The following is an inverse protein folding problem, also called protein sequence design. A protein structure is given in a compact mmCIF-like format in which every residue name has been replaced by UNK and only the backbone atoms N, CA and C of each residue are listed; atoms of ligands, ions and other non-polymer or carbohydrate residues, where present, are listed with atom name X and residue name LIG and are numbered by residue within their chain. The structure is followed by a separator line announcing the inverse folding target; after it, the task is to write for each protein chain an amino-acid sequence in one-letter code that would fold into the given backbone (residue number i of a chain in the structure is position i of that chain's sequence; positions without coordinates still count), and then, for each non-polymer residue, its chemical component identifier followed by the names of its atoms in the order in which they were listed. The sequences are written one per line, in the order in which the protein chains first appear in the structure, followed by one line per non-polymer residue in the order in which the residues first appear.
data_IF_882574664981
#
_entry.id   IF_882574664981
#
_cell.length_a   1.000
_cell.length_b   1.000
_cell.length_c   1.000
_cell.angle_alpha   90.00
_cell.angle_beta   90.00
_cell.angle_gamma   90.00
#
_symmetry.space_group_name_H-M   'P 1'
#
loop_
_entity.id
_entity.type
_entity.pdbx_description
1 polymer ?
#
# COMPACT_ATOMS: atom_id res chain seq x y z
N UNK A 1 -11.81 -39.91 -18.56
CA UNK A 1 -12.99 -38.34 -19.59
C UNK A 1 -13.75 -38.08 -18.68
N UNK A 2 -13.97 -36.77 -17.97
CA UNK A 2 -14.40 -35.77 -17.18
C UNK A 2 -15.79 -34.91 -18.03
N UNK A 3 -15.40 -34.72 -19.07
CA UNK A 3 -16.19 -34.09 -20.12
C UNK A 3 -15.40 -33.23 -20.98
N UNK A 4 -16.42 -33.22 -22.03
CA UNK A 4 -16.33 -33.01 -23.73
C UNK A 4 -16.25 -31.66 -23.75
N UNK A 5 -14.94 -31.03 -24.11
CA UNK A 5 -15.07 -29.39 -24.37
C UNK A 5 -14.59 -29.00 -25.93
N UNK A 6 -15.99 -28.19 -26.12
CA UNK A 6 -16.29 -27.63 -28.00
C UNK A 6 -14.70 -27.37 -28.46
N UNK A 7 -14.86 -27.40 -29.59
CA UNK A 7 -13.53 -26.92 -29.66
C UNK A 7 -13.79 -25.55 -30.23
N UNK A 8 -12.70 -24.59 -29.67
CA UNK A 8 -12.33 -23.04 -29.87
C UNK A 8 -13.09 -21.90 -28.15
N UNK A 9 -13.56 -23.54 -27.12
CA UNK A 9 -14.13 -22.88 -26.11
C UNK A 9 -12.67 -22.16 -25.45
N UNK A 10 -13.16 -21.17 -24.28
CA UNK A 10 -12.14 -20.71 -23.84
C UNK A 10 -11.54 -21.40 -22.29
N UNK A 11 -10.95 -21.70 -22.00
CA UNK A 11 -10.41 -22.70 -20.29
C UNK A 11 -9.31 -21.60 -19.98
N UNK A 12 -9.59 -21.73 -18.32
CA UNK A 12 -9.05 -21.15 -17.40
C UNK A 12 -7.86 -21.74 -17.16
N UNK A 13 -6.50 -21.38 -17.34
CA UNK A 13 -5.58 -22.80 -17.56
C UNK A 13 -4.75 -21.87 -15.84
N UNK A 14 -4.76 -23.41 -14.70
CA UNK A 14 -4.11 -23.05 -13.35
C UNK A 14 -2.76 -23.27 -13.43
N UNK A 15 -2.81 -24.37 -14.33
CA UNK A 15 -1.46 -25.00 -14.38
C UNK A 15 -0.45 -25.56 -15.73
N UNK A 16 0.72 -25.89 -15.69
CA UNK A 16 0.94 -26.26 -17.32
C UNK A 16 2.24 -27.37 -16.73
N UNK A 17 1.61 -28.55 -17.05
CA UNK A 17 2.69 -29.72 -16.99
C UNK A 17 3.02 -30.01 -18.48
N UNK A 18 4.28 -30.64 -18.81
CA UNK A 18 5.31 -30.32 -19.55
C UNK A 18 4.14 -31.14 -20.81
N UNK A 19 3.41 -32.56 -20.79
CA UNK A 19 2.01 -32.83 -21.98
C UNK A 19 0.97 -32.86 -21.19
N UNK A 20 0.39 -31.74 -20.10
CA UNK A 20 -0.70 -31.33 -19.20
C UNK A 20 -1.03 -30.20 -19.38
N UNK A 21 -1.82 -29.63 -19.78
CA UNK A 21 -2.45 -28.05 -19.02
C UNK A 21 -3.75 -28.92 -17.93
N UNK A 22 -3.20 -28.24 -16.64
CA UNK A 22 -4.62 -28.35 -15.64
C UNK A 22 -5.40 -27.17 -15.63
N UNK A 23 -6.92 -27.60 -15.80
CA UNK A 23 -7.62 -26.34 -15.90
C UNK A 23 -9.07 -26.19 -15.01
N UNK A 24 -9.66 -25.07 -14.91
CA UNK A 24 -10.88 -25.28 -13.97
C UNK A 24 -11.72 -25.64 -14.73
N UNK A 25 -12.59 -26.56 -14.23
CA UNK A 25 -14.00 -26.56 -14.63
C UNK A 25 -15.27 -26.73 -13.84
N UNK A 26 -16.51 -25.80 -13.79
CA UNK A 26 -17.60 -25.42 -12.65
C UNK A 26 -16.60 -25.67 -11.23
N UNK A 27 -15.55 -24.97 -10.93
CA UNK A 27 -14.79 -25.33 -9.39
C UNK A 27 -14.23 -26.52 -9.51
N UNK A 28 -14.18 -27.53 -10.27
CA UNK A 28 -13.19 -28.59 -9.85
C UNK A 28 -11.65 -28.41 -11.23
N UNK A 29 -10.97 -29.13 -10.23
CA UNK A 29 -9.45 -29.27 -11.58
C UNK A 29 -9.83 -30.27 -12.17
N UNK A 30 -9.34 -30.09 -13.52
CA UNK A 30 -9.41 -31.14 -14.82
C UNK A 30 -8.05 -31.01 -15.21
N UNK A 31 -7.55 -31.80 -16.07
CA UNK A 31 -6.42 -32.25 -17.14
C UNK A 31 -6.90 -32.35 -18.33
N UNK A 32 -6.12 -31.55 -19.52
CA UNK A 32 -5.74 -31.62 -20.95
C UNK A 32 -5.17 -32.03 -21.52
N UNK A 33 -4.40 -32.85 -22.21
CA UNK A 33 -3.54 -33.15 -22.79
C UNK A 33 -2.67 -31.74 -23.75
N UNK A 34 -1.91 -31.08 -23.42
CA UNK A 34 -1.40 -29.66 -24.20
C UNK A 34 -1.33 -29.85 -25.75
N UNK A 35 -1.14 -30.83 -26.78
CA UNK A 35 -1.33 -31.45 -27.97
C UNK A 35 -3.01 -30.74 -28.19
N UNK A 36 -3.40 -30.63 -27.48
CA UNK A 36 -5.22 -30.02 -27.90
C UNK A 36 -5.95 -29.04 -27.88
N UNK A 37 -4.81 -27.85 -26.83
CA UNK A 37 -4.68 -26.62 -26.44
C UNK A 37 -4.27 -25.64 -26.69
N UNK A 38 -4.72 -24.73 -27.76
CA UNK A 38 -3.34 -23.91 -27.73
C UNK A 38 -3.55 -23.04 -26.49
N UNK A 39 -2.33 -22.36 -25.64
CA UNK A 39 -2.06 -21.42 -25.17
C UNK A 39 -2.22 -19.83 -25.60
N UNK A 40 -3.36 -19.37 -25.94
CA UNK A 40 -3.40 -18.01 -26.37
C UNK A 40 -3.11 -17.07 -25.59
N UNK A 41 -3.15 -16.76 -24.48
CA UNK A 41 -2.33 -15.80 -23.66
C UNK A 41 -1.60 -16.68 -22.55
N UNK A 42 -0.75 -15.96 -22.01
CA UNK A 42 0.24 -16.61 -20.93
C UNK A 42 -0.08 -15.75 -19.79
N UNK A 43 -0.85 -15.66 -19.15
CA UNK A 43 -0.92 -15.10 -17.53
C UNK A 43 0.28 -15.00 -16.76
N UNK A 44 1.52 -14.07 -16.99
CA UNK A 44 2.68 -14.19 -16.28
C UNK A 44 2.82 -14.21 -14.86
N UNK A 45 1.55 -13.19 -14.22
CA UNK A 45 1.05 -13.75 -12.40
C UNK A 45 -0.32 -12.63 -12.37
N UNK A 46 -0.48 -13.37 -11.95
CA UNK A 46 -2.00 -12.96 -11.24
C UNK A 46 -1.97 -11.50 -10.21
N UNK A 47 -2.45 -10.88 -10.86
CA UNK A 47 -2.30 -9.17 -10.27
C UNK A 47 -3.44 -9.17 -9.88
N UNK A 48 -3.76 -8.24 -8.10
CA UNK A 48 -4.68 -8.28 -7.81
C UNK A 48 -5.15 -6.73 -8.36
N UNK A 49 -6.38 -6.62 -7.67
CA UNK A 49 -7.18 -5.45 -8.13
C UNK A 49 -6.42 -4.35 -7.23
N UNK A 50 -5.83 -4.14 -6.47
CA UNK A 50 -4.99 -3.24 -5.45
C UNK A 50 -4.10 -2.98 -6.52
N UNK A 51 -3.08 -3.95 -6.73
CA UNK A 51 -1.88 -3.60 -7.72
C UNK A 51 -1.91 -3.20 -9.03
N UNK A 52 -2.93 -3.69 -10.00
CA UNK A 52 -3.69 -2.80 -10.87
C UNK A 52 -4.03 -1.04 -10.70
N UNK A 53 -4.69 -0.79 -9.34
CA UNK A 53 -4.87 0.63 -9.46
C UNK A 53 -3.90 1.72 -8.68
N UNK A 54 -2.62 0.79 -8.08
CA UNK A 54 -1.81 0.94 -7.11
C UNK A 54 -0.58 1.13 -7.21
N UNK A 55 -0.50 0.23 -8.40
CA UNK A 55 1.06 -0.44 -8.55
C UNK A 55 1.34 -1.60 -7.80
N UNK A 56 2.21 -2.45 -8.91
CA UNK A 56 2.77 -3.15 -8.08
C UNK A 56 3.35 -3.51 -6.97
N UNK A 57 3.38 -4.96 -6.13
CA UNK A 57 3.82 -5.13 -4.74
C UNK A 57 2.75 -3.87 -3.59
N UNK A 58 2.25 -3.08 -4.05
CA UNK A 58 1.44 -2.18 -3.04
C UNK A 58 -0.14 -3.68 -2.37
N UNK A 59 -0.12 -3.88 -1.70
CA UNK A 59 -1.14 -4.89 -0.71
C UNK A 59 -2.64 -4.19 -0.32
N UNK A 60 -3.27 -4.97 0.06
CA UNK A 60 -4.48 -4.25 0.13
C UNK A 60 -4.48 -3.59 1.72
N UNK A 61 -3.79 -4.11 2.75
CA UNK A 61 -3.05 -3.39 3.92
C UNK A 61 -2.83 -2.41 3.87
N UNK A 62 -2.07 -1.57 2.71
CA UNK A 62 -1.52 -0.58 2.72
C UNK A 62 -2.90 0.24 2.25
N UNK A 63 -3.62 0.47 1.21
CA UNK A 63 -4.88 0.50 0.68
C UNK A 63 -5.74 0.45 1.87
N UNK A 64 -6.27 0.03 2.73
CA UNK A 64 -7.17 0.02 3.84
C UNK A 64 -6.51 1.22 4.95
N UNK A 65 -4.81 0.54 5.29
CA UNK A 65 -4.86 2.12 6.30
C UNK A 65 -4.69 3.23 5.47
N UNK A 66 -4.15 3.79 4.23
CA UNK A 66 -4.71 4.94 3.67
C UNK A 66 -5.89 5.60 3.91
N UNK A 67 -7.07 4.58 3.17
CA UNK A 67 -8.53 4.64 3.71
C UNK A 67 -9.08 5.18 4.86
N UNK A 68 -8.42 4.72 5.97
CA UNK A 68 -8.59 4.39 7.89
C UNK A 68 -7.93 5.99 7.66
N UNK A 69 -6.66 6.55 7.39
CA UNK A 69 -6.48 7.76 7.96
C UNK A 69 -6.83 8.79 7.23
N UNK A 70 -7.49 8.68 6.01
CA UNK A 70 -8.51 9.82 5.46
C UNK A 70 -9.86 9.94 6.23
N UNK A 71 -10.22 9.33 7.07
CA UNK A 71 -11.40 9.56 7.74
C UNK A 71 -10.90 10.52 8.79
N UNK A 72 -9.78 10.50 9.22
CA UNK A 72 -9.38 11.85 10.33
C UNK A 72 -9.31 12.96 9.23
N UNK A 73 -9.76 13.59 8.06
CA UNK A 73 -9.76 14.53 7.46
C UNK A 73 -10.14 15.80 8.65
N UNK A 74 -9.17 16.65 8.46
CA UNK A 74 -9.88 18.08 9.18
C UNK A 74 -10.05 18.17 10.85
N UNK A 75 -9.71 16.82 11.43
CA UNK A 75 -9.34 16.86 12.84
C UNK A 75 -8.28 17.88 13.40
N UNK A 76 -8.63 18.39 14.27
CA UNK A 76 -7.62 19.42 14.71
C UNK A 76 -6.47 19.26 15.43
N UNK A 77 -5.11 19.91 14.80
CA UNK A 77 -3.64 19.35 15.46
C UNK A 77 -3.33 19.82 16.54
N UNK A 78 -3.34 19.36 17.45
CA UNK A 78 -2.59 19.47 19.04
C UNK A 78 -1.10 18.72 19.20
N UNK A 79 -0.71 19.87 19.48
CA UNK A 79 1.03 19.55 20.14
C UNK A 79 1.00 18.59 21.18
N UNK A 80 2.05 17.33 20.86
CA UNK A 80 2.03 16.67 21.86
C UNK A 80 0.68 15.20 21.60
N UNK A 81 -0.36 16.08 21.00
CA UNK A 81 -1.25 14.83 20.90
C UNK A 81 -1.04 13.69 20.46
N UNK A 82 -1.74 12.36 20.46
CA UNK A 82 -2.59 11.32 19.40
C UNK A 82 -3.62 10.96 19.47
N UNK A 83 -4.31 11.76 19.47
CA UNK A 83 -5.83 11.22 19.56
C UNK A 83 -6.54 11.58 17.76
N UNK A 84 -6.70 11.07 17.22
CA UNK A 84 -7.26 10.62 15.43
C UNK A 84 -8.34 11.75 15.65
N UNK A 85 -9.32 11.98 16.84
CA UNK A 85 -10.19 12.65 16.73
C UNK A 85 -10.39 13.73 17.52
N UNK A 86 -9.66 13.82 18.88
CA UNK A 86 -9.62 15.24 19.54
C UNK A 86 -8.51 16.10 19.22
N UNK A 87 -7.18 15.57 18.71
CA UNK A 87 -6.05 16.23 18.43
C UNK A 87 -4.96 15.54 18.24
N UNK A 88 -4.07 15.92 17.06
CA UNK A 88 -2.95 15.20 17.55
C UNK A 88 -2.10 15.67 16.42
N UNK A 89 -0.85 15.65 16.78
CA UNK A 89 0.44 16.57 16.47
C UNK A 89 0.89 15.47 14.76
N UNK A 90 1.71 15.40 14.78
CA UNK A 90 2.50 15.08 12.83
C UNK A 90 3.20 13.74 13.12
N UNK A 91 3.68 13.63 14.36
CA UNK A 91 4.20 12.19 15.04
C UNK A 91 3.04 10.90 16.06
N UNK A 92 2.59 12.49 16.16
CA UNK A 92 1.16 11.87 16.98
C UNK A 92 -0.35 11.31 16.09
N UNK A 93 -0.47 11.55 14.59
CA UNK A 93 -1.02 10.77 14.19
C UNK A 93 -0.27 9.47 13.57
N UNK A 94 1.02 9.75 13.39
CA UNK A 94 1.19 8.31 12.50
C UNK A 94 1.40 7.52 13.60
N UNK A 95 1.75 7.70 14.78
CA UNK A 95 1.48 6.22 15.43
C UNK A 95 0.73 5.97 15.38
N UNK A 96 -0.66 6.81 15.57
CA UNK A 96 -1.76 6.58 16.00
C UNK A 96 -2.60 5.57 14.84
N UNK A 97 -2.60 5.68 13.57
CA UNK A 97 -2.71 4.91 12.78
C UNK A 97 -1.92 3.88 12.43
N UNK A 98 -0.45 3.94 12.67
CA UNK A 98 0.45 2.69 12.82
C UNK A 98 -0.06 1.49 13.51
N UNK A 99 -0.22 2.10 14.88
CA UNK A 99 -0.67 1.28 16.06
C UNK A 99 -2.19 0.29 15.49
N UNK A 100 -3.04 0.65 14.36
CA UNK A 100 -4.31 -0.24 14.36
C UNK A 100 -3.70 -1.18 13.63
N UNK A 101 -2.47 -1.04 12.59
CA UNK A 101 -1.92 -2.24 12.05
C UNK A 101 -0.93 -3.20 12.47
N UNK A 102 -0.75 -2.78 13.92
CA UNK A 102 0.42 -3.64 14.61
C UNK A 102 1.56 -2.97 14.79
N UNK A 103 2.03 -1.75 14.12
CA UNK A 103 3.25 -1.05 14.03
C UNK A 103 3.07 -0.36 15.17
N UNK A 104 4.28 0.02 15.90
CA UNK A 104 4.53 0.68 17.26
C UNK A 104 5.59 1.26 16.59
N UNK A 105 5.35 2.56 17.02
CA UNK A 105 6.45 3.58 17.00
C UNK A 105 6.16 4.68 17.76
N UNK A 106 7.37 5.12 18.46
CA UNK A 106 7.91 6.40 19.25
C UNK A 106 7.04 7.56 18.42
N UNK A 107 6.97 7.97 19.71
CA UNK A 107 5.90 9.82 19.32
C UNK A 107 7.01 11.08 19.43
N UNK A 108 8.10 10.93 18.37
CA UNK A 108 8.68 11.99 17.72
C UNK A 108 9.26 11.59 16.39
N UNK A 109 8.94 12.51 15.83
CA UNK A 109 9.57 12.06 13.77
C UNK A 109 10.84 11.87 13.94
N UNK A 110 11.67 12.41 14.79
CA UNK A 110 13.00 12.10 14.40
C UNK A 110 13.61 10.29 15.13
N UNK A 111 12.89 10.12 16.01
CA UNK A 111 12.50 8.68 16.47
C UNK A 111 12.23 7.81 15.41
N UNK A 112 11.10 8.44 14.62
CA UNK A 112 10.22 7.23 13.81
C UNK A 112 10.64 7.63 12.83
N UNK A 113 11.64 8.59 12.20
CA UNK A 113 13.05 8.76 10.64
C UNK A 113 13.84 7.61 11.01
N UNK A 114 13.81 6.46 12.00
CA UNK A 114 15.46 5.20 12.54
C UNK A 114 14.34 4.27 12.73
N UNK A 115 13.11 4.06 12.57
CA UNK A 115 12.66 2.99 12.30
C UNK A 115 12.13 2.45 10.85
N UNK A 116 11.92 0.91 11.02
CA UNK A 116 11.88 0.26 9.32
C UNK A 116 12.76 0.77 8.23
N UNK A 117 12.60 0.23 7.03
CA UNK A 117 13.57 0.26 5.68
C UNK A 117 13.89 1.90 5.26
N UNK A 118 14.71 1.74 4.62
CA UNK A 118 15.02 2.90 4.29
C UNK A 118 14.50 2.94 2.73
N UNK A 119 13.92 3.76 1.79
CA UNK A 119 13.63 4.00 0.56
C UNK A 119 13.85 5.07 -0.07
N UNK A 120 14.06 4.86 -1.71
CA UNK A 120 14.00 6.10 -2.05
C UNK A 120 12.26 7.14 -2.12
N UNK A 121 12.36 8.33 -2.33
CA UNK A 121 10.75 8.38 -2.89
C UNK A 121 10.42 7.64 -4.49
N UNK A 122 11.08 7.68 -5.00
CA UNK A 122 10.31 6.73 -6.15
C UNK A 122 9.87 5.16 -6.20
N UNK A 123 10.61 5.28 -5.30
CA UNK A 123 9.81 3.17 -4.85
C UNK A 123 8.93 3.44 -3.47
N UNK A 124 8.26 4.97 -3.27
CA UNK A 124 7.45 4.82 -2.24
C UNK A 124 6.04 4.03 -1.96
N UNK A 125 5.86 3.64 -1.46
CA UNK A 125 4.21 3.10 -1.34
C UNK A 125 3.35 3.33 -0.63
N UNK A 126 2.14 3.43 -1.05
CA UNK A 126 1.00 3.33 0.01
C UNK A 126 1.39 3.12 1.59
N UNK A 127 1.50 4.34 2.66
CA UNK A 127 1.40 3.82 3.95
C UNK A 127 3.20 3.61 4.01
N UNK A 128 4.03 3.99 3.19
CA UNK A 128 5.51 4.25 3.54
C UNK A 128 5.49 5.85 4.79
N UNK A 129 6.64 6.29 5.08
CA UNK A 129 6.51 7.26 6.42
C UNK A 129 7.26 8.43 5.39
N UNK A 130 7.10 9.50 5.13
CA UNK A 130 7.66 10.94 4.58
C UNK A 130 8.19 11.84 5.54
N UNK A 131 9.82 11.98 5.27
CA UNK A 131 10.08 12.84 6.77
C UNK A 131 10.56 14.27 6.17
N UNK A 132 10.42 15.47 6.52
CA UNK A 132 10.52 16.60 6.73
C UNK A 132 11.76 17.47 7.15
N UNK A 133 12.71 18.23 6.92
CA UNK A 133 13.75 18.69 7.71
C UNK A 133 13.39 20.13 7.81
N UNK A 134 13.95 20.55 8.79
CA UNK A 134 14.36 22.08 8.70
C UNK A 134 15.61 22.41 9.53
N UNK A 135 17.03 23.01 8.72
CA UNK A 135 18.54 23.32 9.28
C UNK A 135 18.59 21.86 9.38
N UNK A 136 19.13 20.89 8.79
CA UNK A 136 19.02 19.27 8.90
C UNK A 136 18.86 19.01 9.73
N UNK A 137 17.87 18.87 10.70
CA UNK A 137 16.78 18.36 11.86
C UNK A 137 15.21 17.86 11.21
N UNK A 138 14.88 16.86 11.47
CA UNK A 138 13.52 16.22 11.41
C UNK A 138 12.81 17.02 12.27
N UNK A 139 11.71 17.62 11.92
CA UNK A 139 10.71 18.60 12.52
C UNK A 139 9.38 17.62 11.95
N UNK A 140 9.16 17.09 10.97
CA UNK A 140 7.36 17.01 10.84
C UNK A 140 8.00 15.36 9.83
N UNK A 141 6.38 14.57 9.81
CA UNK A 141 6.66 13.89 9.06
C UNK A 141 5.47 13.52 8.67
N UNK A 142 4.98 12.64 7.98
CA UNK A 142 3.41 12.43 6.73
C UNK A 142 3.66 10.84 6.60
N UNK A 143 2.11 10.48 5.95
CA UNK A 143 2.06 9.06 5.41
C UNK A 143 2.09 9.41 3.82
N UNK A 144 2.73 8.74 2.93
CA UNK A 144 2.50 8.48 1.91
C UNK A 144 1.58 7.73 1.63
N UNK A 145 0.17 8.57 0.27
CA UNK A 145 -0.83 8.18 -0.02
C UNK A 145 -1.11 7.64 -1.12
N UNK A 146 0.44 7.38 -2.00
CA UNK A 146 0.55 7.26 -3.13
C UNK A 146 0.09 8.68 -3.99
N UNK A 147 0.24 8.66 -5.42
CA UNK A 147 0.18 9.61 -6.73
C UNK A 147 0.88 11.10 -5.83
N UNK A 148 1.80 10.86 -5.41
CA UNK A 148 2.77 12.03 -5.40
C UNK A 148 2.10 12.67 -3.86
N UNK A 149 1.14 12.28 -3.21
CA UNK A 149 0.51 12.93 -1.96
C UNK A 149 0.82 12.37 -0.73
N UNK A 150 0.72 12.92 0.14
CA UNK A 150 0.80 12.48 1.62
C UNK A 150 -0.01 13.60 2.55
N UNK A 151 -0.64 12.48 3.65
CA UNK A 151 -1.75 12.95 4.60
C UNK A 151 -0.72 13.35 5.82
N UNK A 152 -1.08 14.56 7.06
CA UNK A 152 -0.59 14.81 8.09
C UNK A 152 -1.13 15.59 8.53
N UNK A 153 -1.32 15.87 10.10
CA UNK A 153 -1.22 16.54 10.79
C UNK A 153 -0.56 17.65 10.81
N UNK A 154 -0.96 18.82 9.77
CA UNK A 154 0.07 20.03 9.45
C UNK A 154 0.16 20.74 10.57
N UNK A 155 -0.81 21.57 11.03
CA UNK A 155 -0.50 22.47 11.79
C UNK A 155 -1.87 23.21 12.70
N UNK A 156 -2.12 23.91 13.27
CA UNK A 156 -3.47 23.81 14.49
C UNK A 156 -3.84 25.07 13.23
N UNK A 157 -4.10 25.97 12.51
CA UNK A 157 -4.90 26.24 11.35
C UNK A 157 -5.62 25.42 10.36
N UNK A 158 -4.98 23.93 10.12
CA UNK A 158 -5.45 23.07 9.19
C UNK A 158 -5.61 21.74 9.42
N UNK A 159 -4.89 21.78 10.75
CA UNK A 159 -5.59 20.55 11.10
C UNK A 159 -4.86 19.22 10.43
N UNK A 160 -5.61 17.89 10.12
CA UNK A 160 -4.80 16.70 9.38
C UNK A 160 -5.43 17.45 7.76
N UNK A 161 -4.58 16.99 6.72
CA UNK A 161 -4.68 17.07 5.84
C UNK A 161 -3.77 16.64 4.36
N UNK A 162 -4.28 16.79 3.43
CA UNK A 162 -3.68 16.13 2.04
C UNK A 162 -2.85 17.28 1.27
N UNK A 163 -1.61 17.13 1.52
CA UNK A 163 -0.66 17.79 0.68
C UNK A 163 0.32 16.99 -0.49
N UNK A 164 0.39 17.94 -1.30
CA UNK A 164 1.67 17.15 -2.66
C UNK A 164 2.63 16.90 -1.52
N UNK A 165 3.69 15.82 -1.80
CA UNK A 165 4.80 15.32 -1.44
C UNK A 165 5.91 16.09 -1.37
N UNK A 166 6.04 17.05 -2.09
CA UNK A 166 7.01 17.84 -2.44
C UNK A 166 6.60 19.41 -1.76
N UNK A 167 5.95 19.48 -1.48
CA UNK A 167 5.11 20.88 -0.55
C UNK A 167 6.58 21.98 0.45
N UNK A 168 7.29 20.30 0.75
CA UNK A 168 8.37 20.67 1.50
C UNK A 168 9.30 19.91 0.38
N UNK A 169 10.90 20.01 0.73
CA UNK A 169 11.53 18.79 0.23
C UNK A 169 11.42 17.72 1.30
N UNK A 170 11.46 16.15 0.47
CA UNK A 170 11.49 15.48 1.49
C UNK A 170 12.68 15.12 1.81
N UNK A 171 13.01 14.99 3.47
CA UNK A 171 14.22 14.16 3.64
C UNK A 171 14.84 12.91 3.51
N UNK A 172 13.81 12.18 4.19
CA UNK A 172 13.74 10.63 3.71
C UNK A 172 12.62 10.03 3.77
N UNK A 173 12.56 8.57 3.18
CA UNK A 173 11.22 7.95 3.48
C UNK A 173 11.29 6.31 4.25
N UNK A 174 10.47 5.74 4.48
CA UNK A 174 10.88 4.70 5.94
C UNK A 174 9.64 4.09 5.39
N UNK A 175 10.14 3.07 5.48
CA UNK A 175 9.38 1.82 4.74
C UNK A 175 8.57 0.72 6.39
N UNK A 176 7.60 1.16 7.48
CA UNK A 176 7.85 0.74 8.82
C UNK A 176 6.53 -0.67 8.53
N UNK A 177 5.67 -0.63 7.32
CA UNK A 177 4.86 -1.64 7.09
C UNK A 177 5.52 -3.03 6.16
N UNK A 178 5.34 -3.77 6.55
CA UNK A 178 5.73 -5.09 5.96
C UNK A 178 4.95 -5.57 4.64
#
# INVERSE_FOLDING_TARGET
VITLVAEGEELEVVDIQDDWVKIMLDDEAAYVSADYVDIAKKLEKAVSLTELKYGQGVSDIRVDLVNYAKQFLGNPYVWGGTSLTKGADCSGFVLSIMKKYGVSLPHHSGSQAQCGKKVSLSEAQPGDLVFYAKNGKINHVAIYIGGGQVIHASNPRTGIKISNVSYRTPYSVRRVLS
#
